data_IF_105513982909
#
_entry.id   IF_105513982909
#
_cell.length_a   1.000
_cell.length_b   1.000
_cell.length_c   1.000
_cell.angle_alpha   90.00
_cell.angle_beta   90.00
_cell.angle_gamma   90.00
#
_symmetry.space_group_name_H-M   'P 1'
#
loop_
_entity.id
_entity.type
_entity.pdbx_description
1 polymer ?
#
# COMPACT_ATOMS: atom_id res chain seq x y z
N UNK A 1 -20.37 -2.19 -2.20
CA UNK A 1 -20.26 -0.93 -2.54
C UNK A 1 -20.12 -0.86 -3.60
N UNK A 2 -20.76 0.26 -4.78
CA UNK A 2 -20.22 0.49 -5.92
C UNK A 2 -18.91 1.31 -6.23
N UNK A 3 -18.85 0.24 -7.74
CA UNK A 3 -17.41 0.89 -7.80
C UNK A 3 -17.01 2.56 -7.68
N UNK A 4 -17.99 3.52 -8.33
CA UNK A 4 -17.50 4.94 -7.75
C UNK A 4 -17.66 5.73 -6.52
N UNK A 5 -18.13 4.81 -5.31
CA UNK A 5 -17.83 5.26 -4.08
C UNK A 5 -16.35 5.00 -3.89
N UNK A 6 -15.57 4.10 -4.07
CA UNK A 6 -14.12 3.71 -3.89
C UNK A 6 -13.21 5.09 -4.81
N UNK A 7 -13.71 5.12 -5.80
CA UNK A 7 -13.34 5.97 -6.83
C UNK A 7 -13.52 7.74 -5.86
N UNK A 8 -14.44 8.17 -5.63
CA UNK A 8 -14.70 9.29 -4.84
C UNK A 8 -14.14 8.83 -3.52
N UNK A 9 -13.58 8.44 -2.87
CA UNK A 9 -12.78 7.94 -1.50
C UNK A 9 -11.55 8.14 -1.71
N UNK A 10 -11.01 7.70 -2.62
CA UNK A 10 -9.51 7.80 -3.30
C UNK A 10 -9.46 9.28 -3.66
N UNK A 11 -10.03 10.30 -4.11
CA UNK A 11 -10.14 11.70 -4.53
C UNK A 11 -10.15 12.57 -2.58
N UNK A 12 -10.50 11.82 -2.04
CA UNK A 12 -10.80 12.82 -0.58
C UNK A 12 -9.31 12.55 0.21
N UNK A 13 -8.51 10.90 -0.32
CA UNK A 13 -7.53 11.06 0.61
C UNK A 13 -6.23 11.95 -0.26
N UNK A 14 -4.92 12.09 0.85
CA UNK A 14 -4.02 12.79 -0.01
C UNK A 14 -3.22 12.21 -0.89
N UNK A 15 -2.64 12.60 -1.84
CA UNK A 15 -1.74 11.64 -3.36
C UNK A 15 -1.02 11.29 -2.37
N UNK A 16 -1.07 9.78 -2.80
CA UNK A 16 0.26 9.19 -2.37
C UNK A 16 -0.02 7.52 -1.68
N UNK A 17 -1.46 8.34 -0.50
CA UNK A 17 -1.61 7.57 0.72
C UNK A 17 -1.87 5.93 -0.20
N UNK A 18 -2.45 5.62 -1.93
CA UNK A 18 -3.08 4.61 -2.09
C UNK A 18 -1.62 3.51 -2.56
N UNK A 19 -0.63 4.32 -2.73
CA UNK A 19 0.40 3.54 -2.92
C UNK A 19 0.96 2.71 -1.60
N UNK A 20 1.21 3.09 -0.39
CA UNK A 20 1.15 2.45 0.45
C UNK A 20 0.48 1.48 1.52
N UNK A 21 -1.12 2.06 1.16
CA UNK A 21 -2.38 1.05 2.08
C UNK A 21 -3.09 1.06 1.21
N UNK A 22 -3.77 -0.16 1.35
CA UNK A 22 -4.98 -0.02 0.54
C UNK A 22 -6.18 -0.14 1.68
N UNK A 23 -7.25 0.30 0.60
CA UNK A 23 -8.36 0.54 0.87
C UNK A 23 -9.50 -0.68 1.78
N UNK A 24 -9.35 -1.04 2.51
CA UNK A 24 -10.20 -2.26 2.92
C UNK A 24 -11.91 -1.96 3.66
N UNK A 25 -11.75 -1.07 4.20
CA UNK A 25 -13.38 -0.38 4.19
C UNK A 25 -13.98 1.13 4.44
N UNK A 26 -14.72 1.38 4.11
CA UNK A 26 -15.57 2.81 4.21
C UNK A 26 -16.90 2.58 4.68
N UNK A 27 -16.91 2.92 5.87
CA UNK A 27 -18.32 3.30 6.22
C UNK A 27 -19.01 4.58 6.99
N UNK A 28 -19.98 5.24 6.04
CA UNK A 28 -20.59 6.27 6.78
C UNK A 28 -21.50 6.26 7.82
N UNK A 29 -21.32 7.14 8.96
CA UNK A 29 -22.14 7.01 10.19
C UNK A 29 -22.75 8.43 10.19
N UNK A 30 -23.87 8.64 11.43
CA UNK A 30 -24.46 10.06 11.24
C UNK A 30 -23.24 11.26 11.77
N UNK A 31 -22.10 10.77 12.37
CA UNK A 31 -20.87 11.81 12.50
C UNK A 31 -20.32 11.65 11.35
N UNK A 32 -19.66 10.78 10.37
CA UNK A 32 -19.01 11.08 9.35
C UNK A 32 -18.33 9.74 8.77
N UNK A 33 -17.29 10.12 7.53
CA UNK A 33 -17.18 8.73 7.04
C UNK A 33 -16.03 8.26 7.67
N UNK A 34 -15.46 6.87 8.14
CA UNK A 34 -14.80 6.45 8.59
C UNK A 34 -14.03 5.66 7.85
N UNK A 35 -13.03 6.01 7.54
CA UNK A 35 -11.97 5.32 6.36
C UNK A 35 -10.71 4.48 6.82
N UNK A 36 -10.92 2.75 6.63
CA UNK A 36 -10.17 1.95 7.04
C UNK A 36 -8.76 1.23 6.03
N UNK A 37 -7.74 1.67 5.82
CA UNK A 37 -6.77 1.19 5.29
C UNK A 37 -6.40 0.03 6.32
N UNK A 38 -5.22 -0.41 4.97
CA UNK A 38 -4.49 -1.23 5.67
C UNK A 38 -2.66 -1.28 4.96
N UNK A 39 -1.67 -1.13 5.43
CA UNK A 39 -0.78 -1.17 5.17
C UNK A 39 -0.28 -2.42 4.23
N UNK A 40 0.17 -2.23 3.16
CA UNK A 40 0.88 -3.23 1.98
C UNK A 40 2.15 -3.47 2.77
N UNK A 41 2.67 -5.13 3.13
CA UNK A 41 3.86 -5.05 3.02
C UNK A 41 5.01 -5.28 1.85
N UNK A 42 4.97 -4.05 1.94
CA UNK A 42 6.36 -3.33 0.30
C UNK A 42 7.42 -2.96 1.31
N UNK A 43 8.79 -3.73 1.03
CA UNK A 43 9.92 -3.46 0.95
C UNK A 43 10.42 -2.06 1.01
N UNK A 44 10.61 -1.10 1.67
CA UNK A 44 11.21 0.12 0.92
C UNK A 44 11.87 -0.07 0.09
N UNK A 45 12.07 1.08 -0.54
CA UNK A 45 13.07 0.71 -2.34
C UNK A 45 14.49 0.91 -1.72
N UNK A 46 15.26 -0.33 -1.95
CA UNK A 46 16.62 -0.84 -1.28
C UNK A 46 16.55 -1.83 -0.80
N UNK A 47 15.92 -2.18 -0.35
CA UNK A 47 15.44 -3.35 0.43
C UNK A 47 14.77 -4.38 -0.22
N UNK A 48 13.86 -4.48 -1.63
CA UNK A 48 14.13 -5.40 -2.44
C UNK A 48 15.14 -6.08 -2.37
N UNK A 49 14.37 -7.48 -1.91
CA UNK A 49 15.60 -8.71 -1.88
C UNK A 49 16.92 -8.85 -3.32
N UNK A 50 17.98 -7.82 -3.36
CA UNK A 50 18.96 -8.08 -4.12
C UNK A 50 19.66 -9.60 -4.35
N UNK A 51 19.37 -10.13 -5.64
CA UNK A 51 20.04 -11.57 -5.69
C UNK A 51 20.92 -11.39 -5.21
N UNK A 52 21.04 -11.91 -3.74
CA UNK A 52 22.58 -12.77 -3.46
C UNK A 52 23.16 -12.96 -3.90
N UNK A 53 23.96 -12.52 -5.14
CA UNK A 53 25.52 -13.40 -5.80
C UNK A 53 26.07 -13.85 -5.03
N UNK A 54 26.19 -15.43 -5.14
CA UNK A 54 27.19 -15.84 -4.33
C UNK A 54 27.92 -15.45 -5.21
N UNK A 55 29.26 -14.53 -5.12
CA UNK A 55 30.54 -14.19 -5.65
C UNK A 55 31.64 -15.42 -5.08
N UNK A 56 31.37 -16.25 -5.71
CA UNK A 56 32.26 -17.40 -5.57
C UNK A 56 33.44 -17.74 -5.12
N UNK A 57 33.87 -18.35 -4.33
CA UNK A 57 34.93 -18.09 -3.70
C UNK A 57 35.87 -18.94 -4.75
N UNK A 58 37.38 -18.18 -5.06
CA UNK A 58 38.08 -18.49 -6.05
C UNK A 58 38.98 -19.17 -5.54
N UNK A 59 39.25 -20.49 -6.61
CA UNK A 59 40.52 -21.17 -5.95
C UNK A 59 41.28 -20.96 -5.67
N UNK A 60 42.73 -21.60 -5.12
CA UNK A 60 43.86 -21.03 -4.73
C UNK A 60 44.95 -21.37 -5.68
#
# INVERSE_FOLDING_TARGET
MSEAGNTLISLLLPEGILDYFDLTKAEKDSTGLNIYLEEKNIAPDGYQKHELESKGLLPE
#
